data_IF_790273401735
#
_entry.id   IF_790273401735
#
_cell.length_a   1.000
_cell.length_b   1.000
_cell.length_c   1.000
_cell.angle_alpha   90.00
_cell.angle_beta   90.00
_cell.angle_gamma   90.00
#
_symmetry.space_group_name_H-M   'P 1'
#
loop_
_entity.id
_entity.type
_entity.pdbx_description
1 polymer ?
#
# COMPACT_ATOMS: atom_id res chain seq x y z
N UNK A 1 -3.23 7.30 -27.99
CA UNK A 1 -3.73 6.10 -27.57
C UNK A 1 -2.45 5.47 -26.76
N UNK A 2 -3.23 5.71 -25.37
CA UNK A 2 -2.71 4.60 -24.26
C UNK A 2 -2.03 3.36 -24.60
N UNK A 3 -1.10 2.70 -24.68
CA UNK A 3 -0.93 1.34 -24.82
C UNK A 3 -1.18 0.83 -23.72
N UNK A 4 -2.13 -0.09 -23.79
CA UNK A 4 -2.67 -1.02 -22.22
C UNK A 4 -1.49 -1.44 -21.66
N UNK A 5 -0.58 -1.23 -20.96
CA UNK A 5 0.14 -1.58 -19.67
C UNK A 5 -0.52 -2.18 -18.50
N UNK A 6 -0.22 -3.60 -18.34
CA UNK A 6 -0.38 -4.04 -17.07
C UNK A 6 -0.06 -3.23 -16.14
N UNK A 7 -0.54 -2.97 -14.97
CA UNK A 7 0.57 -1.81 -13.92
C UNK A 7 1.13 -3.39 -13.31
N UNK A 8 1.88 -2.95 -12.79
CA UNK A 8 3.02 -3.47 -12.02
C UNK A 8 2.30 -4.17 -10.74
N UNK A 9 1.49 -3.62 -10.38
CA UNK A 9 0.50 -3.77 -9.16
C UNK A 9 -0.96 -4.69 -9.70
N UNK A 10 -0.79 -5.19 -10.89
CA UNK A 10 -1.59 -6.20 -11.14
C UNK A 10 -1.34 -7.47 -10.75
N UNK A 11 0.26 -7.58 -11.04
CA UNK A 11 0.84 -8.51 -11.11
C UNK A 11 1.31 -8.82 -10.07
N UNK A 12 1.94 -7.57 -8.82
CA UNK A 12 2.45 -8.05 -7.74
C UNK A 12 1.21 -8.10 -6.64
N UNK A 13 -0.22 -7.59 -6.42
CA UNK A 13 -0.89 -7.56 -4.95
C UNK A 13 -1.30 -9.39 -5.06
N UNK A 14 -1.82 -10.00 -6.38
CA UNK A 14 -2.28 -11.37 -6.41
C UNK A 14 -1.16 -12.45 -5.42
N UNK A 15 0.49 -12.23 -5.81
CA UNK A 15 1.58 -12.76 -5.20
C UNK A 15 2.00 -12.71 -3.89
N UNK A 16 1.81 -11.64 -3.35
CA UNK A 16 2.31 -11.24 -1.94
C UNK A 16 0.91 -11.59 -1.13
N UNK A 17 -0.37 -11.20 -1.60
CA UNK A 17 -1.48 -12.15 -1.00
C UNK A 17 -1.64 -13.68 -0.90
N UNK A 18 -1.23 -14.28 -2.09
CA UNK A 18 -0.76 -15.52 -1.57
C UNK A 18 -0.07 -16.15 -0.46
N UNK A 19 0.97 -15.09 -0.79
CA UNK A 19 2.12 -15.61 0.10
C UNK A 19 1.59 -15.01 1.71
N UNK A 20 0.69 -14.40 1.69
CA UNK A 20 0.10 -13.97 2.94
C UNK A 20 -0.63 -14.97 3.76
N UNK A 21 -1.89 -15.06 2.95
CA UNK A 21 -2.93 -16.26 2.94
C UNK A 21 -1.95 -18.07 3.28
N UNK A 22 -0.88 -17.95 2.78
CA UNK A 22 -0.18 -19.66 2.79
C UNK A 22 0.92 -18.83 4.39
N UNK A 23 1.15 -17.78 5.17
CA UNK A 23 2.64 -18.10 6.28
C UNK A 23 1.78 -17.29 7.23
N UNK A 24 0.67 -16.18 6.89
CA UNK A 24 0.23 -15.52 7.47
C UNK A 24 -0.31 -16.02 8.77
N UNK A 25 -0.29 -15.88 10.18
CA UNK A 25 -1.00 -16.57 11.09
C UNK A 25 -1.25 -15.07 11.73
N UNK A 26 -2.75 -14.85 11.93
CA UNK A 26 -3.48 -13.91 13.10
C UNK A 26 -4.32 -14.41 13.80
N UNK A 27 -4.34 -14.36 15.21
CA UNK A 27 -6.06 -14.57 15.80
C UNK A 27 -6.86 -14.11 15.79
N UNK A 28 -6.71 -12.93 14.43
CA UNK A 28 -8.15 -12.13 14.21
C UNK A 28 -8.72 -12.28 12.83
N UNK A 29 -7.95 -13.06 11.98
CA UNK A 29 -8.36 -13.18 10.97
C UNK A 29 -6.85 -13.17 10.00
N UNK A 30 -7.92 -13.12 8.95
CA UNK A 30 -6.65 -13.39 7.27
C UNK A 30 -6.21 -11.90 7.01
N UNK A 31 -5.34 -11.57 6.56
CA UNK A 31 -4.10 -10.75 6.38
C UNK A 31 -4.63 -10.22 4.63
N UNK A 32 -5.21 -8.34 4.65
CA UNK A 32 -5.59 -8.51 3.13
C UNK A 32 -4.63 -7.40 2.93
N UNK A 33 -4.09 -7.53 1.59
CA UNK A 33 -2.92 -6.90 0.80
C UNK A 33 -3.41 -5.63 -0.55
N UNK A 34 -3.52 -4.27 0.01
CA UNK A 34 -4.46 -3.43 -0.89
C UNK A 34 -3.31 -2.54 -1.60
N UNK A 35 -3.73 -2.04 -2.76
CA UNK A 35 -3.36 -0.62 -3.57
C UNK A 35 -3.30 0.50 -2.30
N UNK A 36 -2.14 1.19 -1.95
CA UNK A 36 -2.25 2.85 -1.65
C UNK A 36 -3.15 3.83 -1.92
N UNK A 37 -4.46 4.25 -1.42
CA UNK A 37 -4.93 5.25 -1.92
C UNK A 37 -4.26 6.63 -2.62
N UNK A 38 -3.52 6.89 -1.87
CA UNK A 38 -2.35 8.15 -1.82
C UNK A 38 -1.43 8.26 -2.46
N UNK A 39 -0.99 6.94 -3.03
CA UNK A 39 0.50 6.90 -4.01
C UNK A 39 1.37 7.80 -3.69
N UNK A 40 2.13 8.88 -4.70
CA UNK A 40 3.07 9.27 -4.85
C UNK A 40 2.91 10.49 -3.42
N UNK A 41 1.02 11.01 -2.95
CA UNK A 41 1.37 12.41 -2.63
C UNK A 41 0.93 11.94 -0.41
N UNK A 42 1.17 10.52 -0.47
CA UNK A 42 0.97 10.24 1.34
C UNK A 42 2.18 10.72 2.02
N UNK A 43 3.22 11.13 1.28
CA UNK A 43 4.47 11.13 1.97
C UNK A 43 4.34 12.85 2.38
N UNK A 44 3.70 13.91 1.36
CA UNK A 44 3.58 15.21 1.42
C UNK A 44 2.53 15.30 2.81
N UNK A 45 1.73 14.71 2.85
CA UNK A 45 0.42 14.42 3.76
C UNK A 45 0.86 14.59 5.12
N UNK A 46 2.06 13.23 5.62
CA UNK A 46 3.02 12.39 6.24
C UNK A 46 3.86 13.38 6.82
N UNK A 47 4.29 14.57 5.80
CA UNK A 47 5.61 15.47 5.95
C UNK A 47 4.72 16.64 6.85
N UNK A 48 3.93 17.10 6.50
CA UNK A 48 2.75 18.30 7.32
C UNK A 48 2.84 17.69 8.78
N UNK A 49 2.70 16.88 8.93
CA UNK A 49 2.75 16.41 10.90
C UNK A 49 4.15 16.76 11.62
N UNK A 50 5.08 16.36 10.46
CA UNK A 50 6.48 16.57 11.61
C UNK A 50 6.82 18.63 11.35
N UNK A 51 6.36 18.86 10.01
CA UNK A 51 6.23 20.17 9.90
C UNK A 51 5.41 21.22 11.26
N UNK A 52 4.82 20.69 11.68
CA UNK A 52 3.29 21.44 12.56
C UNK A 52 3.88 21.09 14.08
N UNK A 53 5.08 19.97 13.94
CA UNK A 53 5.42 19.74 15.53
C UNK A 53 6.53 20.10 16.04
N UNK A 54 7.17 21.45 15.02
CA UNK A 54 8.24 22.05 14.94
C UNK A 54 7.50 23.67 15.02
N UNK A 55 6.75 23.69 15.06
CA UNK A 55 5.71 25.29 15.43
C UNK A 55 5.43 25.43 16.97
N UNK A 56 5.71 24.22 17.55
CA UNK A 56 4.96 24.52 19.35
C UNK A 56 6.48 24.74 19.98
#
# INVERSE_FOLDING_TARGET
MRTGNKEATDIILPEIQAWMDEYAWTPWGKVIVRKAELEDTAALYGMNYLLMEQEK
#
